data_IF_297607183150
#
_entry.id   IF_297607183150
#
_cell.length_a   1.000
_cell.length_b   1.000
_cell.length_c   1.000
_cell.angle_alpha   90.00
_cell.angle_beta   90.00
_cell.angle_gamma   90.00
#
_symmetry.space_group_name_H-M   'P 1'
#
loop_
_entity.id
_entity.type
_entity.pdbx_description
1 polymer ?
#
# COMPACT_ATOMS: atom_id res chain seq x y z
N UNK A 1 -0.87 8.35 -23.42
CA UNK A 1 -0.75 9.01 -22.46
C UNK A 1 0.25 8.73 -21.03
N UNK A 2 1.17 9.41 -20.78
CA UNK A 2 1.58 9.25 -18.82
C UNK A 2 0.38 9.83 -18.42
N UNK A 3 -0.42 8.90 -17.69
CA UNK A 3 -1.04 9.03 -16.34
C UNK A 3 -0.46 9.98 -15.47
N UNK A 4 -0.96 10.55 -15.36
CA UNK A 4 -0.15 11.51 -14.27
C UNK A 4 0.02 10.78 -12.60
N UNK A 5 0.93 10.29 -12.31
CA UNK A 5 1.25 8.95 -10.59
C UNK A 5 0.79 10.02 -9.99
N UNK A 6 -0.22 9.84 -9.45
CA UNK A 6 -0.84 10.53 -8.05
C UNK A 6 -0.19 9.61 -7.02
N UNK A 7 0.18 11.01 -5.79
CA UNK A 7 0.56 10.32 -4.77
C UNK A 7 -0.61 9.86 -3.77
N UNK A 8 -0.46 9.06 -3.07
CA UNK A 8 -1.29 8.63 -1.57
C UNK A 8 -2.08 10.00 -1.03
N UNK A 9 -3.14 9.91 -0.83
CA UNK A 9 -3.94 10.81 0.07
C UNK A 9 -3.12 10.85 1.73
N UNK A 10 -2.79 12.00 2.03
CA UNK A 10 -3.37 12.00 3.50
C UNK A 10 -3.71 11.40 4.70
N UNK A 11 -4.89 11.03 3.96
CA UNK A 11 -6.18 10.08 4.87
C UNK A 11 -5.86 9.12 4.27
N UNK A 12 -5.16 8.40 3.82
CA UNK A 12 -5.08 6.60 3.21
C UNK A 12 -3.58 6.68 3.82
N UNK A 13 -2.34 7.73 3.71
CA UNK A 13 -1.47 7.66 4.21
C UNK A 13 -1.39 7.11 6.34
N UNK A 14 -2.27 7.85 6.49
CA UNK A 14 -2.61 7.62 8.08
C UNK A 14 -2.69 6.34 8.29
N UNK A 15 -3.98 6.06 7.41
CA UNK A 15 -4.45 4.53 7.33
C UNK A 15 -3.25 3.53 7.53
N UNK A 16 -2.42 3.61 5.90
CA UNK A 16 -1.25 2.45 5.70
C UNK A 16 -0.18 3.01 6.84
N UNK A 17 0.32 4.08 7.75
CA UNK A 17 1.09 4.21 8.47
C UNK A 17 0.47 3.31 9.82
N UNK A 18 -0.73 3.45 10.11
CA UNK A 18 -1.41 2.15 11.56
C UNK A 18 -1.32 0.86 10.91
N UNK A 19 -1.18 0.44 9.57
CA UNK A 19 -1.65 -0.86 8.98
C UNK A 19 -0.18 -1.07 9.71
N UNK A 20 1.08 -0.32 9.07
CA UNK A 20 2.60 -0.76 9.04
C UNK A 20 2.83 -0.89 10.53
N UNK A 21 2.62 -0.16 11.40
CA UNK A 21 2.68 -0.41 13.00
C UNK A 21 2.08 -1.86 13.74
N UNK A 22 0.95 -1.91 13.17
CA UNK A 22 0.15 -2.67 14.38
C UNK A 22 -1.28 -3.75 13.24
N UNK A 23 -0.41 -4.46 12.53
CA UNK A 23 -1.35 -4.72 11.29
C UNK A 23 -2.27 -5.72 11.50
N UNK A 24 -2.03 -6.32 12.83
CA UNK A 24 -3.29 -7.51 13.27
C UNK A 24 -4.09 -6.48 13.91
N UNK A 25 -4.13 -5.57 13.87
CA UNK A 25 -4.93 -4.89 14.74
C UNK A 25 -6.15 -4.19 13.55
N UNK A 26 -5.93 -3.89 12.34
CA UNK A 26 -6.97 -3.97 11.32
C UNK A 26 -6.93 -4.73 10.71
N UNK A 27 -6.28 -6.00 10.25
CA UNK A 27 -6.31 -7.29 9.53
C UNK A 27 -6.50 -8.32 10.32
N UNK A 28 -6.85 -8.35 11.60
CA UNK A 28 -7.13 -9.65 12.30
C UNK A 28 -5.85 -10.36 12.58
N UNK A 29 -5.16 -10.07 11.74
CA UNK A 29 -3.58 -11.11 11.59
C UNK A 29 -2.46 -10.45 10.82
N UNK A 30 -1.42 -10.48 10.73
CA UNK A 30 -0.06 -10.30 10.12
C UNK A 30 -0.10 -10.86 8.94
N UNK A 31 -0.57 -10.49 7.85
CA UNK A 31 -0.67 -11.34 6.74
C UNK A 31 -0.75 -10.24 5.07
N UNK A 32 0.24 -10.59 4.36
CA UNK A 32 -0.15 -9.72 2.77
C UNK A 32 -1.70 -10.29 2.12
N UNK A 33 -1.95 -11.46 2.00
CA UNK A 33 -2.82 -11.64 1.83
C UNK A 33 -4.74 -10.98 2.75
N UNK A 34 -3.96 -10.71 3.60
CA UNK A 34 -5.38 -10.34 4.41
C UNK A 34 -5.55 -8.82 4.39
N UNK A 35 -4.06 -8.18 3.78
CA UNK A 35 -4.01 -6.64 3.55
C UNK A 35 -4.42 -6.59 2.05
N UNK A 36 -4.46 -7.54 1.22
CA UNK A 36 -5.00 -7.13 -0.03
C UNK A 36 -6.15 -7.33 -0.29
N UNK A 37 -6.69 -8.18 0.80
CA UNK A 37 -8.59 -8.53 0.13
C UNK A 37 -8.98 -6.89 1.24
N UNK A 38 -8.41 -6.61 1.85
CA UNK A 38 -8.74 -5.37 2.48
C UNK A 38 -8.78 -4.39 1.64
N UNK A 39 -7.47 -4.27 1.10
CA UNK A 39 -7.01 -2.86 0.36
C UNK A 39 -8.41 -2.70 -0.90
N UNK A 40 -8.59 -3.73 -1.40
CA UNK A 40 -10.06 -4.09 -2.45
C UNK A 40 -11.20 -3.56 -1.76
N UNK A 41 -11.12 -4.18 -0.54
CA UNK A 41 -12.60 -3.74 0.24
C UNK A 41 -13.04 -2.20 0.34
N UNK A 42 -11.75 -1.98 0.83
CA UNK A 42 -11.32 -0.25 0.92
C UNK A 42 -11.95 0.23 -0.61
N UNK A 43 -11.38 0.24 -1.50
CA UNK A 43 -10.99 0.70 -2.79
C UNK A 43 -12.64 0.46 -2.92
N UNK A 44 -12.79 -0.79 -2.86
CA UNK A 44 -14.45 -0.39 -3.58
C UNK A 44 -15.51 0.67 -2.76
N UNK A 45 -15.60 0.24 -1.46
CA UNK A 45 -16.27 1.59 -0.42
C UNK A 45 -15.96 2.59 -1.15
N UNK A 46 -15.00 3.10 -1.04
CA UNK A 46 -14.18 4.48 -1.53
C UNK A 46 -14.89 5.17 -3.19
N UNK A 47 -15.24 3.90 -4.04
CA UNK A 47 -15.59 4.40 -5.20
C UNK A 47 -17.25 4.58 -5.33
N UNK A 48 -18.20 3.74 -4.00
CA UNK A 48 -19.48 3.76 -4.09
C UNK A 48 -19.86 4.71 -3.21
N UNK A 49 -18.94 5.26 -2.22
CA UNK A 49 -18.84 6.59 -1.13
C UNK A 49 -19.49 7.87 -1.80
N UNK A 50 -19.36 8.26 -3.20
CA UNK A 50 -19.36 9.25 -4.14
C UNK A 50 -18.14 10.28 -3.62
N UNK A 51 -17.17 9.97 -2.74
CA UNK A 51 -15.63 10.50 -2.50
C UNK A 51 -14.66 9.86 -3.58
N UNK A 52 -15.06 9.68 -5.02
CA UNK A 52 -14.22 8.84 -5.71
C UNK A 52 -12.60 10.22 -5.98
N UNK A 53 -13.00 11.32 -5.99
CA UNK A 53 -12.17 12.21 -6.70
C UNK A 53 -10.68 12.22 -5.57
N UNK A 54 -10.90 11.87 -4.55
CA UNK A 54 -9.82 12.64 -3.36
C UNK A 54 -9.03 11.65 -2.58
N UNK A 55 -9.51 9.56 -3.03
CA UNK A 55 -8.61 8.98 -2.30
C UNK A 55 -7.94 8.44 -3.09
N UNK A 56 -6.31 7.73 -2.95
CA UNK A 56 -5.40 7.02 -3.13
C UNK A 56 -5.02 6.46 -2.37
N UNK A 57 -5.51 5.14 -2.73
CA UNK A 57 -4.85 3.85 -1.68
C UNK A 57 -3.54 3.77 -2.16
N UNK A 58 -2.97 3.09 -3.69
CA UNK A 58 -1.89 2.67 -3.89
C UNK A 58 -1.63 3.72 -4.98
N UNK A 59 -0.46 4.31 -5.37
CA UNK A 59 -0.03 4.60 -6.60
C UNK A 59 -0.02 4.04 -7.83
N UNK A 60 -0.49 4.70 -8.51
CA UNK A 60 -0.30 3.82 -10.21
C UNK A 60 1.13 3.36 -10.42
N UNK A 61 1.22 2.41 -11.23
CA UNK A 61 2.65 2.36 -11.51
C UNK A 61 3.35 1.38 -10.69
N UNK A 62 2.71 1.13 -9.33
CA UNK A 62 3.45 0.30 -8.15
C UNK A 62 3.85 -0.87 -8.46
N UNK A 63 3.10 -1.84 -9.53
CA UNK A 63 2.71 -3.16 -10.04
C UNK A 63 4.45 -3.36 -10.96
N UNK A 64 4.44 -2.54 -11.73
CA UNK A 64 5.61 -2.38 -12.69
C UNK A 64 7.28 -2.03 -11.76
N UNK A 65 7.01 -1.24 -11.15
CA UNK A 65 8.25 -1.17 -9.99
C UNK A 65 8.28 -2.01 -9.18
N UNK A 66 7.35 -3.00 -8.37
CA UNK A 66 7.60 -4.15 -7.96
C UNK A 66 8.03 -5.40 -9.05
N UNK A 67 7.55 -5.34 -10.14
CA UNK A 67 8.86 -6.58 -11.13
C UNK A 67 10.09 -5.79 -11.09
N UNK A 68 10.42 -4.91 -11.58
CA UNK A 68 11.82 -4.75 -11.55
C UNK A 68 12.23 -4.49 -10.37
N UNK A 69 11.70 -4.21 -9.12
CA UNK A 69 12.20 -4.04 -7.90
C UNK A 69 12.55 -5.63 -7.42
N UNK A 70 11.53 -6.74 -7.91
CA UNK A 70 11.76 -8.10 -7.12
C UNK A 70 12.85 -8.94 -8.54
N UNK A 71 12.90 -8.55 -9.53
CA UNK A 71 13.70 -8.49 -11.06
C UNK A 71 13.24 -9.73 -11.27
N UNK A 72 11.45 -9.64 -11.43
CA UNK A 72 10.62 -10.57 -12.32
C UNK A 72 9.92 -10.21 -13.59
N UNK A 73 9.37 -10.84 -14.23
CA UNK A 73 8.89 -10.22 -15.51
C UNK A 73 7.22 -9.83 -14.57
N UNK A 74 6.67 -8.69 -15.33
CA UNK A 74 5.46 -7.99 -14.84
C UNK A 74 4.35 -9.35 -15.32
N UNK A 75 3.76 -10.09 -14.79
CA UNK A 75 2.77 -10.55 -15.07
C UNK A 75 1.41 -10.07 -14.92
N UNK A 76 0.49 -10.71 -15.49
CA UNK A 76 -1.22 -10.02 -15.09
C UNK A 76 -1.57 -10.04 -13.38
N UNK A 77 -0.65 -10.48 -12.97
CA UNK A 77 -0.63 -10.58 -11.52
C UNK A 77 -0.39 -9.22 -10.89
N UNK A 78 -1.22 -8.60 -9.77
CA UNK A 78 -0.86 -7.42 -9.33
C UNK A 78 0.43 -7.40 -8.33
N UNK A 79 1.27 -6.58 -8.19
CA UNK A 79 2.17 -6.39 -6.70
C UNK A 79 2.02 -7.30 -5.78
N UNK A 80 0.95 -7.89 -4.99
CA UNK A 80 0.85 -8.66 -4.03
C UNK A 80 1.06 -10.09 -4.64
N UNK A 81 0.75 -10.52 -5.47
CA UNK A 81 0.51 -11.96 -5.84
C UNK A 81 2.35 -11.74 -5.89
N UNK A 82 3.20 -11.48 -6.77
CA UNK A 82 4.78 -10.69 -7.07
C UNK A 82 5.28 -11.18 -5.73
N UNK A 83 4.85 -10.43 -4.71
CA UNK A 83 5.53 -10.52 -3.42
C UNK A 83 5.41 -12.08 -2.64
N UNK A 84 4.24 -12.46 -2.60
CA UNK A 84 3.86 -13.66 -2.25
C UNK A 84 4.34 -15.02 -3.01
N UNK A 85 4.53 -14.71 -4.28
CA UNK A 85 5.81 -15.62 -5.33
C UNK A 85 7.13 -15.63 -4.67
N UNK A 86 7.44 -14.46 -4.26
CA UNK A 86 8.88 -14.64 -3.73
C UNK A 86 9.33 -14.61 -2.16
N UNK A 87 8.53 -14.37 -1.56
CA UNK A 87 7.99 -14.08 -0.20
C UNK A 87 6.96 -14.97 0.17
N UNK A 88 7.15 -16.15 0.66
CA UNK A 88 5.91 -17.08 0.76
C UNK A 88 5.40 -17.08 2.65
N UNK A 89 6.51 -16.04 3.58
CA UNK A 89 6.00 -16.15 5.01
C UNK A 89 5.24 -14.91 4.86
N UNK A 90 3.54 -15.01 4.99
CA UNK A 90 2.73 -14.16 4.95
C UNK A 90 3.32 -12.77 6.12
N UNK A 91 3.68 -13.03 6.61
CA UNK A 91 4.34 -11.79 7.50
C UNK A 91 5.37 -11.16 6.83
N UNK A 92 6.82 -11.53 6.78
CA UNK A 92 7.60 -11.12 6.16
C UNK A 92 7.40 -10.48 4.46
N UNK A 93 6.19 -11.18 4.24
CA UNK A 93 5.81 -10.47 2.62
C UNK A 93 4.86 -9.29 3.25
N UNK A 94 3.97 -8.71 4.00
CA UNK A 94 3.39 -7.79 4.53
C UNK A 94 4.56 -6.65 4.77
N UNK A 95 5.60 -6.90 5.24
CA UNK A 95 6.93 -6.03 5.61
C UNK A 95 7.62 -5.82 4.22
N UNK A 96 7.84 -6.61 3.67
CA UNK A 96 8.19 -6.48 1.78
C UNK A 96 7.57 -5.50 0.85
N UNK A 97 6.73 -5.50 1.12
CA UNK A 97 5.03 -5.04 0.66
C UNK A 97 5.04 -3.49 0.73
N UNK A 98 5.97 -2.93 2.74
CA UNK A 98 5.35 -1.59 3.13
C UNK A 98 6.96 -1.02 2.42
N UNK A 99 7.85 -1.77 2.11
CA UNK A 99 9.37 -1.61 1.99
C UNK A 99 9.46 -1.40 0.17
N UNK A 100 8.77 -2.19 -0.14
CA UNK A 100 8.88 -1.77 -1.70
C UNK A 100 8.02 -0.03 -2.26
N UNK A 101 6.70 -0.50 -1.25
CA UNK A 101 5.45 0.73 -1.62
C UNK A 101 6.68 1.90 -0.80
N UNK A 102 7.57 2.46 0.11
CA UNK A 102 8.52 3.23 0.62
C UNK A 102 9.43 3.75 -0.43
N UNK A 103 9.99 2.47 -0.96
CA UNK A 103 11.12 2.76 -2.41
C UNK A 103 10.34 3.43 -3.63
N UNK A 104 9.46 2.98 -4.04
CA UNK A 104 8.03 3.63 -5.01
C UNK A 104 8.03 4.77 -5.07
N UNK A 105 7.65 5.37 -3.58
CA UNK A 105 7.31 6.66 -3.10
C UNK A 105 8.51 7.96 -3.80
N UNK A 106 9.56 6.94 -2.70
CA UNK A 106 10.70 8.09 -2.56
C UNK A 106 11.22 7.80 -4.14
N UNK A 107 11.15 7.07 -5.47
CA UNK A 107 11.48 7.07 -6.48
C UNK A 107 10.74 8.35 -7.13
N UNK A 108 9.39 8.26 -6.91
CA UNK A 108 8.63 9.51 -7.58
C UNK A 108 8.68 10.83 -6.27
N UNK A 109 9.91 10.95 -6.06
CA UNK A 109 9.86 11.93 -5.11
C UNK A 109 8.40 12.63 -4.01
N UNK A 110 7.81 11.75 -3.70
CA UNK A 110 7.12 11.16 -2.81
C UNK A 110 7.34 10.83 -0.90
N UNK A 111 6.97 11.57 0.21
CA UNK A 111 7.41 10.84 1.42
C UNK A 111 6.76 9.62 1.54
N UNK A 112 7.55 8.74 2.18
CA UNK A 112 7.67 7.59 2.58
C UNK A 112 6.55 6.96 3.61
N UNK A 113 5.63 6.05 3.78
CA UNK A 113 5.05 5.85 4.88
C UNK A 113 5.59 5.93 5.69
N UNK A 114 5.09 6.96 7.07
CA UNK A 114 5.47 7.03 8.18
C UNK A 114 5.52 6.28 9.06
N UNK A 115 6.24 6.45 9.93
CA UNK A 115 6.41 4.63 11.16
C UNK A 115 5.44 5.63 12.24
N UNK A 116 3.88 4.80 12.75
CA UNK A 116 3.38 5.41 13.52
C UNK A 116 4.24 5.45 14.76
N UNK A 117 4.20 6.21 15.87
CA UNK A 117 4.19 6.05 17.26
C UNK A 117 3.24 6.24 17.80
N UNK A 118 3.15 5.89 19.15
CA UNK A 118 2.11 6.62 19.71
C UNK A 118 1.85 7.88 19.74
N UNK A 119 3.21 9.06 19.72
CA UNK A 119 2.89 10.39 20.61
C UNK A 119 2.46 10.88 18.61
N UNK A 120 2.59 10.36 17.17
CA UNK A 120 1.78 11.02 16.32
C UNK A 120 0.23 11.31 16.64
N UNK A 121 -0.12 12.95 16.90
CA UNK A 121 -1.59 13.06 17.15
C UNK A 121 -1.83 13.69 15.77
N UNK A 122 -2.54 13.13 14.83
CA UNK A 122 -3.27 14.22 14.04
C UNK A 122 -4.30 14.93 14.19
N UNK A 123 -3.99 16.20 13.73
CA UNK A 123 -5.42 17.12 14.41
C UNK A 123 -6.58 16.05 13.55
N UNK A 124 -7.81 16.25 14.23
CA UNK A 124 -8.63 15.79 13.64
C UNK A 124 -9.80 16.99 13.06
N UNK A 125 -9.28 16.80 11.56
CA UNK A 125 -10.46 17.59 10.72
C UNK A 125 -11.54 17.44 10.62
#
# INVERSE_FOLDING_TARGET
>A
MKEDIIDISPAERIILSRLKFRPALILGKTSLTNFWHWSNGYDFAMKISKNSQTHNLLPNGLNEFTAEYLKTELSAHCCFSLILEREHDETKALYLFFEILDKYLLYLNYEPIPVWNDEITFPIV
#
